data_IF_172960993684
#
_entry.id   IF_172960993684
#
_cell.length_a   1.000
_cell.length_b   1.000
_cell.length_c   1.000
_cell.angle_alpha   90.00
_cell.angle_beta   90.00
_cell.angle_gamma   90.00
#
_symmetry.space_group_name_H-M   'P 1'
#
loop_
_entity.id
_entity.type
_entity.pdbx_description
1 polymer ?
#
# COMPACT_ATOMS: atom_id res chain seq x y z
N UNK A 1 -13.09 6.52 10.28
CA UNK A 1 -12.84 7.09 8.93
C UNK A 1 -12.24 6.37 7.90
N UNK A 2 -12.27 6.42 6.86
CA UNK A 2 -11.69 5.38 6.07
C UNK A 2 -10.47 6.44 4.97
N UNK A 3 -9.11 5.99 4.79
CA UNK A 3 -7.99 6.22 4.06
C UNK A 3 -7.69 5.17 3.20
N UNK A 4 -7.02 5.33 1.75
CA UNK A 4 -6.13 5.15 1.07
C UNK A 4 -4.79 6.08 0.62
N UNK A 5 -3.81 5.54 0.53
CA UNK A 5 -2.37 6.10 0.27
C UNK A 5 -1.90 5.51 -0.36
N UNK A 6 -1.49 6.29 -1.73
CA UNK A 6 -0.85 6.42 -2.60
C UNK A 6 0.87 6.64 -2.46
N UNK A 7 2.22 5.84 -1.84
CA UNK A 7 3.29 6.17 -1.21
C UNK A 7 4.49 6.56 -2.24
N UNK A 8 5.11 7.24 -1.49
CA UNK A 8 6.60 7.51 -2.49
C UNK A 8 7.52 7.72 -1.12
N UNK A 9 8.83 6.64 -1.21
CA UNK A 9 9.43 6.94 -0.23
C UNK A 9 10.42 8.61 -0.48
N UNK A 10 10.08 9.12 -1.34
CA UNK A 10 10.88 10.21 -1.63
C UNK A 10 9.91 10.93 -2.28
N UNK A 11 8.67 11.58 -1.51
CA UNK A 11 7.74 12.41 -1.71
C UNK A 11 8.50 14.07 -2.24
N UNK A 12 8.02 14.30 -3.16
CA UNK A 12 8.22 16.00 -3.65
C UNK A 12 6.93 16.73 -3.79
N UNK A 13 7.37 18.19 -4.27
CA UNK A 13 5.79 19.10 -4.90
C UNK A 13 5.70 18.49 -6.13
N UNK A 14 6.41 17.46 -7.13
CA UNK A 14 6.18 16.87 -8.74
C UNK A 14 5.64 15.32 -8.38
N UNK A 15 6.12 14.82 -7.34
CA UNK A 15 5.19 13.47 -6.60
C UNK A 15 5.43 13.31 -5.44
N UNK A 16 4.03 13.97 -4.49
CA UNK A 16 3.63 13.96 -3.35
C UNK A 16 2.87 12.28 -3.13
N UNK A 17 2.96 12.14 -1.91
CA UNK A 17 2.50 11.13 -1.56
C UNK A 17 0.71 12.16 -2.01
N UNK A 18 -0.14 10.64 -1.85
CA UNK A 18 -1.04 11.26 -2.16
C UNK A 18 -2.27 10.23 -2.00
N UNK A 19 -3.00 10.80 -0.28
CA UNK A 19 -4.22 10.40 0.80
C UNK A 19 -5.44 10.68 0.26
N UNK A 20 -6.08 9.89 -0.23
CA UNK A 20 -7.82 9.19 -0.14
C UNK A 20 -8.40 9.55 0.81
N UNK A 21 -9.00 10.47 1.39
CA UNK A 21 -9.80 10.93 2.00
C UNK A 21 -11.09 9.83 1.95
N UNK A 22 -11.89 9.17 2.61
CA UNK A 22 -13.37 8.66 2.76
C UNK A 22 -13.92 7.87 4.12
N UNK A 23 -14.98 7.32 3.34
CA UNK A 23 -15.70 6.98 4.41
C UNK A 23 -17.12 5.58 3.83
N UNK A 24 -17.10 4.95 4.41
CA UNK A 24 -18.09 3.69 4.14
C UNK A 24 -19.06 3.78 4.47
N UNK A 25 -20.12 3.74 4.12
CA UNK A 25 -22.49 3.34 4.47
C UNK A 25 -22.30 2.24 3.40
N UNK A 26 -23.04 0.71 4.29
CA UNK A 26 -23.02 -0.50 3.93
C UNK A 26 -21.89 -0.55 3.26
N UNK A 27 -21.80 -0.59 2.20
CA UNK A 27 -21.33 -1.11 0.86
C UNK A 27 -20.76 -0.09 -0.35
N UNK A 28 -20.99 0.59 -0.19
CA UNK A 28 -20.60 2.32 -1.13
C UNK A 28 -19.60 2.79 -0.15
N UNK A 29 -18.35 3.53 -0.53
CA UNK A 29 -17.31 4.02 -0.44
C UNK A 29 -17.40 5.21 -0.86
N UNK A 30 -17.17 6.20 -0.64
CA UNK A 30 -17.50 7.85 -0.69
C UNK A 30 -15.59 8.44 -0.51
N UNK A 31 -15.78 8.85 -1.52
CA UNK A 31 -14.28 10.17 -1.74
C UNK A 31 -14.87 11.45 -1.03
N UNK A 32 -14.42 11.77 0.14
CA UNK A 32 -14.47 13.36 0.85
C UNK A 32 -13.57 13.95 0.09
N UNK A 33 -11.92 13.87 -0.04
CA UNK A 33 -10.96 14.95 -0.34
C UNK A 33 -9.76 14.13 -0.51
N UNK A 34 -8.92 14.27 -1.62
CA UNK A 34 -7.44 14.57 -1.47
C UNK A 34 -7.13 14.98 -1.35
N UNK A 35 -5.60 14.66 -0.23
CA UNK A 35 -4.54 15.49 0.44
C UNK A 35 -3.31 14.88 0.06
N UNK A 36 -2.34 16.09 -0.56
CA UNK A 36 -1.34 15.64 -1.44
C UNK A 36 -0.13 15.94 -0.53
N UNK A 37 0.32 15.31 -0.40
CA UNK A 37 1.71 16.01 0.83
C UNK A 37 3.18 15.51 0.39
N UNK A 38 3.78 17.08 -0.19
CA UNK A 38 4.84 16.85 -0.79
C UNK A 38 5.82 16.96 0.07
N UNK A 39 6.06 16.25 1.00
CA UNK A 39 7.17 15.76 2.40
C UNK A 39 6.09 14.00 3.04
N UNK A 40 7.93 13.77 3.58
CA UNK A 40 7.20 12.42 4.37
C UNK A 40 6.53 13.43 5.97
N UNK A 41 6.77 14.30 6.17
CA UNK A 41 6.18 15.55 7.54
C UNK A 41 5.00 15.60 6.98
N UNK A 42 4.65 16.31 6.09
CA UNK A 42 3.36 16.64 5.57
C UNK A 42 2.21 15.42 5.74
N UNK A 43 2.74 13.82 5.20
CA UNK A 43 1.99 12.63 5.31
C UNK A 43 1.83 12.66 6.48
N UNK A 44 3.13 12.53 7.38
CA UNK A 44 2.77 12.17 9.43
C UNK A 44 1.27 13.44 9.66
N UNK A 45 1.67 14.62 9.33
CA UNK A 45 0.92 15.89 9.71
C UNK A 45 -0.77 15.36 9.21
N UNK A 46 -0.83 14.85 8.33
CA UNK A 46 -2.02 14.89 7.52
C UNK A 46 -2.73 13.28 8.38
N UNK A 47 -2.12 12.63 8.50
CA UNK A 47 -2.51 11.33 9.33
C UNK A 47 -2.55 11.90 10.98
N UNK A 48 -1.67 12.46 11.45
CA UNK A 48 -2.19 12.92 12.85
C UNK A 48 -3.41 13.53 13.22
N UNK A 49 -3.96 14.12 12.51
CA UNK A 49 -4.77 15.35 12.09
C UNK A 49 -6.74 14.66 12.40
N UNK A 50 -6.18 13.34 11.74
CA UNK A 50 -7.24 12.40 12.49
C UNK A 50 -7.10 11.99 13.97
N UNK A 51 -8.40 11.38 14.47
CA UNK A 51 -7.78 10.93 15.86
C UNK A 51 -8.14 9.10 15.25
N UNK A 52 -8.84 8.97 14.22
CA UNK A 52 -9.33 7.72 14.33
C UNK A 52 -9.45 7.43 12.58
N UNK A 53 -9.00 6.17 11.71
CA UNK A 53 -8.84 6.00 10.89
C UNK A 53 -8.81 4.29 10.58
N UNK A 54 -9.04 3.54 9.96
CA UNK A 54 -8.54 2.30 8.90
C UNK A 54 -8.33 3.15 7.60
N UNK A 55 -7.06 2.49 7.41
CA UNK A 55 -6.11 2.74 5.98
C UNK A 55 -5.55 1.78 5.64
N UNK A 56 -5.45 1.95 3.81
CA UNK A 56 -4.75 1.27 3.09
C UNK A 56 -3.88 1.95 2.79
N UNK A 57 -2.61 1.35 2.68
CA UNK A 57 -1.32 2.06 2.10
C UNK A 57 0.04 1.44 1.09
N UNK A 58 0.07 2.01 0.37
CA UNK A 58 1.01 1.52 -1.00
C UNK A 58 1.95 1.36 -0.52
N UNK A 59 2.63 0.39 0.46
CA UNK A 59 3.85 -0.22 0.63
C UNK A 59 4.00 -0.99 1.68
N UNK A 60 5.07 -1.91 1.60
CA UNK A 60 5.36 -3.23 2.55
C UNK A 60 5.76 -2.83 4.08
N UNK A 61 5.07 -3.39 4.58
CA UNK A 61 4.76 -3.65 6.15
C UNK A 61 5.99 -4.84 6.71
N UNK A 62 6.49 -5.32 5.82
CA UNK A 62 7.70 -6.34 6.00
C UNK A 62 8.58 -6.47 5.36
N UNK A 63 9.32 -7.45 5.42
CA UNK A 63 10.59 -7.86 4.29
C UNK A 63 10.30 -9.81 4.34
N UNK A 64 11.17 -10.41 3.11
CA UNK A 64 10.48 -11.62 3.04
C UNK A 64 11.66 -12.32 4.52
N UNK A 65 10.86 -13.34 5.50
CA UNK A 65 11.92 -13.55 6.15
C UNK A 65 13.21 -14.55 6.19
N UNK A 66 12.76 -14.94 4.67
CA UNK A 66 13.94 -15.76 4.44
C UNK A 66 15.53 -14.78 4.49
N UNK A 67 15.08 -13.61 4.01
CA UNK A 67 16.12 -12.11 3.51
C UNK A 67 16.62 -11.94 5.35
N UNK A 68 15.37 -11.71 5.97
CA UNK A 68 15.70 -10.61 7.22
C UNK A 68 17.07 -11.75 8.37
N UNK A 69 16.28 -13.38 8.14
CA UNK A 69 17.20 -14.29 9.07
C UNK A 69 18.51 -14.92 8.36
N UNK A 70 18.90 -14.75 7.24
CA UNK A 70 20.20 -14.62 6.37
C UNK A 70 21.01 -13.21 6.71
N UNK A 71 20.20 -12.02 6.98
CA UNK A 71 20.93 -11.06 7.26
C UNK A 71 21.56 -11.35 8.70
N UNK A 72 20.68 -12.19 9.21
CA UNK A 72 21.41 -12.35 11.14
C UNK A 72 20.16 -11.13 11.58
N UNK A 73 19.16 -10.78 10.86
CA UNK A 73 18.38 -9.39 11.84
C UNK A 73 18.15 -10.01 12.77
N UNK A 74 16.97 -8.91 13.75
CA UNK A 74 16.04 -9.17 14.49
C UNK A 74 14.73 -9.66 13.77
N UNK A 75 14.12 -10.89 14.20
CA UNK A 75 12.71 -11.45 14.19
C UNK A 75 11.90 -10.99 14.72
N UNK A 76 11.79 -10.30 15.47
CA UNK A 76 10.41 -9.45 16.10
C UNK A 76 10.52 -8.51 15.28
N UNK A 77 9.46 -8.02 14.99
CA UNK A 77 8.44 -6.74 13.97
C UNK A 77 9.14 -5.62 14.67
N UNK A 78 8.85 -5.62 15.62
CA UNK A 78 9.21 -4.45 16.95
C UNK A 78 10.69 -3.79 16.53
N UNK A 79 11.42 -4.97 16.85
CA UNK A 79 12.78 -5.03 17.05
C UNK A 79 13.44 -4.62 15.25
N UNK A 80 12.61 -5.59 14.66
CA UNK A 80 13.41 -5.55 12.59
C UNK A 80 13.03 -4.16 12.89
N UNK A 81 11.94 -3.05 12.37
CA UNK A 81 11.42 -1.99 12.29
C UNK A 81 12.92 -0.63 12.67
N UNK A 82 12.69 -1.07 14.30
CA UNK A 82 13.80 -0.10 14.43
C UNK A 82 15.24 -0.60 13.87
N UNK A 83 15.49 -1.44 14.03
CA UNK A 83 16.82 -2.00 13.47
C UNK A 83 17.34 -1.62 11.61
N UNK A 84 15.88 -1.97 11.05
CA UNK A 84 16.12 -1.38 9.79
C UNK A 84 15.78 -0.05 9.28
N UNK A 85 15.19 0.73 10.58
CA UNK A 85 15.00 1.64 10.04
C UNK A 85 16.61 2.98 10.96
N UNK A 86 17.89 2.24 11.27
CA UNK A 86 19.04 2.77 11.66
C UNK A 86 19.83 2.79 10.53
N UNK A 87 18.95 1.34 9.55
CA UNK A 87 20.34 1.52 8.28
C UNK A 87 20.04 2.66 7.36
N UNK A 88 21.19 3.48 6.95
CA UNK A 88 20.70 4.12 5.37
C UNK A 88 20.45 3.15 4.13
N UNK A 89 19.95 4.13 3.28
CA UNK A 89 19.79 3.33 2.07
C UNK A 89 21.09 3.00 0.91
N UNK A 90 22.11 3.23 1.55
CA UNK A 90 23.27 2.99 0.73
C UNK A 90 23.53 0.86 1.54
N UNK A 91 23.72 1.05 2.90
CA UNK A 91 23.72 -0.07 3.32
C UNK A 91 22.81 -1.05 3.32
N UNK A 92 21.23 -0.78 2.76
CA UNK A 92 20.10 -1.47 2.63
C UNK A 92 20.35 -1.90 1.26
N UNK A 93 21.03 -1.04 0.81
CA UNK A 93 21.16 -1.48 -0.72
C UNK A 93 22.39 -2.87 -0.78
N UNK A 94 23.32 -2.58 -0.32
CA UNK A 94 24.63 -3.02 0.06
C UNK A 94 24.47 -5.01 0.18
N UNK A 95 23.76 -4.89 1.89
CA UNK A 95 23.06 -6.11 2.44
C UNK A 95 22.20 -6.79 1.16
N UNK A 96 21.38 -6.00 0.11
CA UNK A 96 20.46 -7.04 -0.32
C UNK A 96 21.32 -7.01 -1.65
N UNK A 97 22.13 -6.57 -2.08
CA UNK A 97 23.13 -7.07 -3.06
C UNK A 97 23.80 -8.12 -3.04
N UNK A 98 24.32 -7.92 -1.56
CA UNK A 98 25.24 -9.60 -1.14
C UNK A 98 24.47 -10.85 -1.16
N UNK A 99 22.93 -10.48 -0.34
CA UNK A 99 22.44 -11.62 -0.28
C UNK A 99 21.79 -11.87 -1.60
N UNK A 100 21.43 -10.81 -2.94
CA UNK A 100 21.28 -11.74 -4.09
C UNK A 100 22.46 -12.19 -4.61
N UNK A 101 23.34 -11.67 -4.64
CA UNK A 101 24.08 -11.93 -5.05
C UNK A 101 25.16 -13.89 -5.04
N UNK A 102 24.72 -13.88 -3.35
CA UNK A 102 24.75 -15.49 -2.90
C UNK A 102 23.60 -16.33 -3.48
N UNK A 103 23.02 -15.99 -4.49
CA UNK A 103 21.86 -16.88 -4.61
C UNK A 103 22.07 -17.64 -5.97
N UNK A 104 21.31 -19.04 -6.02
CA UNK A 104 21.32 -19.65 -7.27
C UNK A 104 20.71 -18.87 -8.79
N UNK A 105 21.14 -18.84 -9.67
CA UNK A 105 20.32 -18.68 -10.79
C UNK A 105 18.86 -18.83 -10.76
N UNK A 106 18.01 -17.72 -11.12
CA UNK A 106 16.68 -18.39 -11.32
C UNK A 106 15.97 -17.71 -10.05
N UNK A 107 16.63 -17.51 -8.62
CA UNK A 107 16.42 -17.37 -7.23
C UNK A 107 16.44 -16.58 -7.02
N UNK A 108 16.68 -14.80 -7.47
CA UNK A 108 17.54 -13.79 -7.12
C UNK A 108 16.89 -12.65 -5.79
N UNK A 109 15.28 -12.60 -5.74
CA UNK A 109 14.84 -12.00 -5.20
C UNK A 109 14.39 -13.57 -4.17
N UNK A 110 14.19 -12.99 -2.59
CA UNK A 110 13.33 -13.14 -1.65
C UNK A 110 11.92 -12.98 -1.73
N UNK A 111 10.72 -13.59 -1.65
CA UNK A 111 9.70 -13.21 -1.65
C UNK A 111 8.80 -13.39 -0.34
N UNK A 112 7.95 -12.88 -0.24
CA UNK A 112 6.71 -13.01 1.14
C UNK A 112 5.71 -13.83 0.72
N UNK A 113 5.06 -14.59 1.54
CA UNK A 113 4.39 -15.36 1.01
C UNK A 113 3.37 -14.77 0.08
N UNK A 114 2.61 -13.49 0.60
CA UNK A 114 1.71 -12.29 0.47
C UNK A 114 1.93 -11.62 -0.91
N UNK A 115 3.33 -11.77 -1.42
CA UNK A 115 3.87 -11.07 -2.63
C UNK A 115 3.12 -11.76 -4.00
N UNK A 116 3.43 -13.59 -3.77
CA UNK A 116 2.69 -14.30 -4.45
C UNK A 116 1.40 -14.23 -4.66
N UNK A 117 0.48 -14.35 -4.12
CA UNK A 117 -0.55 -14.04 -4.49
C UNK A 117 -0.96 -12.67 -4.63
N UNK A 118 -0.83 -11.79 -4.20
CA UNK A 118 -1.21 -9.90 -5.01
C UNK A 118 -0.60 -10.17 -6.28
N UNK A 119 0.54 -10.66 -6.61
CA UNK A 119 1.32 -10.87 -8.14
C UNK A 119 1.75 -9.77 -7.79
N UNK A 120 2.97 -9.26 -6.65
CA UNK A 120 3.44 -7.58 -6.27
C UNK A 120 4.54 -8.05 -6.63
N UNK A 121 5.57 -6.65 -6.47
CA UNK A 121 7.06 -7.00 -6.47
C UNK A 121 7.70 -7.06 -5.07
N UNK A 122 8.66 -8.21 -4.79
CA UNK A 122 8.87 -8.78 -3.78
C UNK A 122 9.61 -7.27 -2.82
N UNK A 123 9.07 -7.49 -1.95
CA UNK A 123 9.43 -5.82 -0.82
C UNK A 123 11.06 -6.24 -0.39
N UNK A 124 11.93 -6.68 -0.59
CA UNK A 124 13.26 -6.69 -0.88
C UNK A 124 13.38 -5.41 -2.15
N UNK A 125 13.05 -5.44 -3.18
CA UNK A 125 13.20 -4.75 -4.48
C UNK A 125 13.51 -2.94 -3.62
N UNK A 126 14.86 -2.93 -4.55
CA UNK A 126 15.18 -1.54 -4.27
C UNK A 126 15.27 -0.21 -5.57
N UNK A 127 14.79 -0.78 -6.55
CA UNK A 127 14.45 -0.47 -7.69
C UNK A 127 13.59 -0.99 -8.69
N UNK A 128 13.00 0.55 -9.13
CA UNK A 128 12.12 -0.04 -9.94
C UNK A 128 10.36 -1.19 -9.96
N UNK A 129 9.93 -0.82 -8.94
CA UNK A 129 9.56 0.10 -8.01
C UNK A 129 11.13 -0.19 -6.93
N UNK A 130 11.04 0.92 -5.99
CA UNK A 130 12.09 0.84 -4.47
C UNK A 130 11.09 0.50 -3.24
N UNK A 131 10.18 -0.52 -3.13
CA UNK A 131 9.44 -0.79 -2.58
C UNK A 131 10.68 -0.93 -1.48
N UNK A 132 11.69 -1.79 -1.02
CA UNK A 132 12.54 -1.52 0.45
C UNK A 132 12.19 -0.10 1.08
N UNK A 133 12.78 1.04 0.40
CA UNK A 133 13.19 2.42 0.60
C UNK A 133 11.24 3.05 0.87
N UNK A 134 10.38 1.83 0.54
CA UNK A 134 8.60 2.61 0.41
C UNK A 134 8.75 1.83 2.27
N UNK A 135 9.12 0.96 2.39
CA UNK A 135 9.07 0.48 4.13
C UNK A 135 10.06 1.47 4.68
N UNK A 136 11.43 0.93 4.54
CA UNK A 136 12.06 2.16 5.20
C UNK A 136 11.73 4.01 5.65
N UNK A 137 11.16 4.39 4.75
CA UNK A 137 10.53 5.67 4.56
C UNK A 137 9.14 5.73 5.36
N UNK A 138 8.25 4.59 5.03
CA UNK A 138 6.92 4.71 5.25
C UNK A 138 6.52 4.20 7.01
N UNK A 139 6.86 3.05 7.30
CA UNK A 139 6.50 2.71 8.37
C UNK A 139 6.72 3.60 9.59
N UNK A 140 7.98 4.22 9.68
CA UNK A 140 8.39 4.91 10.90
C UNK A 140 7.44 6.22 11.19
N UNK A 141 7.15 6.79 9.43
CA UNK A 141 5.81 7.55 9.32
C UNK A 141 4.81 7.48 10.20
N UNK A 142 3.91 6.60 9.63
CA UNK A 142 2.69 5.42 10.38
C UNK A 142 3.14 5.36 11.76
N UNK A 143 4.14 4.71 11.76
CA UNK A 143 4.19 4.77 13.77
C UNK A 143 4.58 5.91 14.52
N UNK A 144 5.16 6.89 13.83
CA UNK A 144 5.28 8.52 14.32
C UNK A 144 3.23 8.97 14.60
N UNK A 145 2.77 8.47 13.51
CA UNK A 145 1.35 9.36 13.88
C UNK A 145 0.63 8.45 14.61
N UNK A 146 1.14 7.23 15.68
CA UNK A 146 0.24 6.73 16.47
C UNK A 146 -0.41 5.40 15.42
N UNK A 147 0.27 4.94 14.50
CA UNK A 147 -1.23 3.68 13.57
C UNK A 147 -0.30 2.05 14.17
N UNK A 148 -1.32 1.24 14.34
CA UNK A 148 -1.46 0.05 14.46
C UNK A 148 -1.60 -0.94 13.29
N UNK A 149 -0.56 -1.90 13.69
CA UNK A 149 -0.77 -3.03 12.31
C UNK A 149 -0.98 -4.38 12.73
N UNK A 150 -2.38 -4.20 12.21
CA UNK A 150 -2.67 -5.88 12.23
C UNK A 150 -2.44 -6.69 11.44
N UNK A 151 -1.73 -8.09 12.22
CA UNK A 151 -1.12 -9.24 11.84
C UNK A 151 0.43 -9.32 12.05
N UNK A 152 0.96 -7.65 12.15
CA UNK A 152 2.17 -7.67 12.77
C UNK A 152 2.56 -7.43 14.40
N UNK A 153 1.20 -6.63 14.94
CA UNK A 153 1.31 -6.65 16.41
C UNK A 153 -0.14 -7.16 16.74
N UNK A 154 0.16 -7.79 18.09
CA UNK A 154 -0.88 -8.35 18.97
C UNK A 154 -2.05 -7.78 18.93
N UNK A 155 -3.06 -8.23 19.06
CA UNK A 155 -4.33 -7.46 18.93
C UNK A 155 -4.58 -6.52 20.44
N UNK A 156 -3.82 -6.99 21.70
CA UNK A 156 -4.11 -6.09 22.63
C UNK A 156 -2.94 -4.85 22.58
N UNK A 157 -2.72 -4.43 21.49
CA UNK A 157 -1.71 -3.35 21.55
C UNK A 157 -2.20 -2.88 20.79
N UNK A 158 -3.51 -2.43 19.93
CA UNK A 158 -4.19 -2.20 18.68
C UNK A 158 -5.14 -0.46 19.42
N UNK A 159 -4.72 0.50 18.05
CA UNK A 159 -5.51 1.64 18.52
C UNK A 159 -6.80 1.77 17.71
N UNK A 160 -6.83 3.18 17.70
CA UNK A 160 -7.78 4.08 16.69
C UNK A 160 -7.55 3.86 15.43
N UNK A 161 -5.94 4.13 14.97
CA UNK A 161 -5.62 4.37 13.76
C UNK A 161 -4.86 3.31 13.60
N UNK A 162 -5.73 2.63 12.31
CA UNK A 162 -5.34 1.36 11.71
C UNK A 162 -4.30 1.07 10.51
N UNK A 163 -3.38 0.58 10.46
CA UNK A 163 -2.95 0.72 8.69
C UNK A 163 -2.60 -0.77 8.15
N UNK A 164 -3.07 -1.08 7.29
CA UNK A 164 -3.25 -2.14 6.76
C UNK A 164 -2.43 -2.21 5.63
N UNK A 165 -1.53 -2.77 4.84
CA UNK A 165 -0.94 -3.01 3.74
C UNK A 165 -1.85 -2.91 2.30
N UNK A 166 -1.55 -2.18 1.64
CA UNK A 166 -2.59 -2.52 0.12
C UNK A 166 -1.92 -2.44 -0.60
N UNK A 167 -2.29 -3.04 -2.42
CA UNK A 167 -1.54 -3.28 -2.96
C UNK A 167 -2.99 -2.74 -4.59
N UNK A 168 -2.68 -1.41 -4.82
CA UNK A 168 -3.57 -1.02 -6.03
C UNK A 168 -3.48 -1.73 -7.15
N UNK A 169 -2.34 -2.36 -7.59
CA UNK A 169 -2.22 -2.74 -8.73
C UNK A 169 -2.45 -3.82 -8.83
N UNK A 170 -2.94 -5.17 -7.61
CA UNK A 170 -3.39 -5.97 -7.41
C UNK A 170 -5.31 -5.71 -8.18
N UNK A 171 -5.85 -4.65 -7.50
CA UNK A 171 -7.08 -4.69 -7.93
C UNK A 171 -7.29 -3.79 -8.86
N UNK A 172 -6.37 -2.68 -9.94
CA UNK A 172 -5.94 -2.66 -10.95
C UNK A 172 -6.15 -3.34 -11.86
N UNK A 173 -5.02 -4.44 -12.13
CA UNK A 173 -4.90 -5.74 -12.80
C UNK A 173 -6.02 -6.36 -12.69
N UNK A 174 -7.01 -6.92 -11.46
CA UNK A 174 -8.57 -7.40 -11.98
C UNK A 174 -9.69 -6.52 -12.88
N UNK A 175 -9.28 -5.13 -12.72
CA UNK A 175 -10.30 -4.18 -13.72
C UNK A 175 -9.71 -4.64 -15.03
N UNK A 176 -8.45 -4.41 -15.34
CA UNK A 176 -8.23 -4.03 -16.69
C UNK A 176 -6.85 -4.98 -17.64
N UNK A 177 -6.88 -6.52 -16.28
CA UNK A 177 -5.84 -7.11 -16.93
C UNK A 177 -4.56 -6.73 -16.46
N UNK A 178 -3.63 -6.97 -17.82
CA UNK A 178 -2.14 -6.80 -17.79
C UNK A 178 -2.05 -5.28 -18.68
N UNK A 179 -3.04 -4.35 -18.55
CA UNK A 179 -3.23 -3.02 -19.76
C UNK A 179 -2.73 -1.82 -18.30
N UNK A 180 -1.32 -1.81 -18.83
CA UNK A 180 -1.28 -0.27 -17.97
C UNK A 180 -2.23 0.89 -17.82
N UNK A 181 -2.36 1.83 -16.76
CA UNK A 181 -3.21 2.34 -16.88
C UNK A 181 -2.76 3.97 -16.68
N UNK A 182 -1.35 3.93 -15.94
CA UNK A 182 -0.50 4.47 -15.48
C UNK A 182 1.00 4.72 -16.08
N UNK A 183 1.86 6.07 -15.77
CA UNK A 183 3.34 6.32 -16.51
C UNK A 183 3.42 7.94 -15.65
N UNK A 184 4.84 7.81 -15.21
CA UNK A 184 5.60 8.59 -14.42
C UNK A 184 5.75 9.41 -16.08
N UNK A 185 6.31 8.58 -16.84
CA UNK A 185 6.69 9.65 -18.09
C UNK A 185 5.06 10.26 -18.80
N UNK A 186 5.16 11.59 -19.15
CA UNK A 186 4.14 12.27 -19.84
C UNK A 186 3.94 11.74 -21.36
N UNK A 187 5.23 11.59 -22.33
CA UNK A 187 5.39 10.93 -23.11
C UNK A 187 4.40 9.62 -23.49
N UNK A 188 4.29 8.92 -22.74
CA UNK A 188 3.77 7.65 -22.63
C UNK A 188 2.25 7.47 -21.75
N UNK A 189 1.62 8.61 -21.65
CA UNK A 189 0.64 9.01 -20.87
C UNK A 189 -0.59 9.48 -22.34
N UNK A 190 -0.75 7.96 -23.06
CA UNK A 190 -1.12 7.85 -24.16
C UNK A 190 -3.39 7.79 -23.97
N UNK A 191 -3.46 7.36 -24.82
CA UNK A 191 -5.19 6.94 -25.29
C UNK A 191 -5.40 5.68 -24.17
N UNK A 192 -4.95 4.36 -24.49
CA UNK A 192 -5.00 3.33 -24.00
C UNK A 192 -4.67 3.61 -22.44
N UNK A 193 -3.96 4.21 -22.13
CA UNK A 193 -4.34 4.09 -20.55
C UNK A 193 -5.01 5.06 -19.82
N UNK A 194 -5.31 5.85 -21.05
CA UNK A 194 -6.63 7.12 -20.70
C UNK A 194 -7.67 5.89 -20.61
N UNK A 195 -8.10 4.89 -21.23
CA UNK A 195 -9.00 4.28 -21.47
C UNK A 195 -9.06 3.07 -20.11
N UNK A 196 -7.63 2.59 -20.09
CA UNK A 196 -7.50 1.62 -18.50
C UNK A 196 -7.38 2.62 -17.55
N UNK A 197 -7.53 3.82 -17.00
CA UNK A 197 -8.03 4.87 -16.03
C UNK A 197 -9.62 4.48 -16.28
N UNK A 198 -10.39 5.06 -17.24
CA UNK A 198 -11.97 5.06 -17.34
C UNK A 198 -12.36 3.35 -16.66
N UNK A 199 -11.90 2.67 -17.37
CA UNK A 199 -12.74 1.42 -17.01
C UNK A 199 -12.68 0.80 -15.53
N UNK A 200 -11.06 1.12 -14.95
CA UNK A 200 -11.11 0.78 -13.73
C UNK A 200 -11.99 1.74 -12.83
N UNK A 201 -12.53 3.23 -13.22
CA UNK A 201 -13.26 3.63 -12.19
C UNK A 201 -14.77 3.52 -12.44
N UNK A 202 -14.71 2.88 -13.44
CA UNK A 202 -16.24 2.48 -14.10
C UNK A 202 -16.87 1.42 -13.48
N UNK A 203 -15.69 0.34 -13.12
CA UNK A 203 -15.87 -1.28 -12.28
C UNK A 203 -15.51 -0.98 -10.98
N UNK A 204 -14.99 0.08 -10.20
CA UNK A 204 -15.11 0.46 -9.05
C UNK A 204 -16.66 0.95 -8.78
N UNK A 205 -16.86 1.98 -9.67
CA UNK A 205 -17.93 2.80 -9.20
C UNK A 205 -19.89 1.62 -9.25
N UNK A 206 -19.77 0.22 -10.44
CA UNK A 206 -20.39 -0.24 -10.51
C UNK A 206 -20.54 -1.58 -9.48
N UNK A 207 -19.28 -1.65 -8.85
CA UNK A 207 -19.16 -2.79 -8.02
C UNK A 207 -18.46 -4.06 -8.85
N UNK A 208 -18.25 -4.01 -9.95
CA UNK A 208 -17.88 -5.30 -10.92
C UNK A 208 -15.90 -5.72 -10.82
N UNK A 209 -16.10 -5.71 -9.46
CA UNK A 209 -15.13 -6.05 -8.63
C UNK A 209 -14.89 -7.40 -7.52
N UNK A 210 -14.26 -8.33 -7.01
CA UNK A 210 -14.43 -8.99 -6.08
C UNK A 210 -14.64 -8.96 -4.68
N UNK A 211 -14.11 -7.72 -4.82
CA UNK A 211 -14.45 -7.09 -2.76
C UNK A 211 -15.54 -6.33 -2.72
N UNK A 212 -16.74 -6.57 -3.35
CA UNK A 212 -18.19 -6.23 -3.39
C UNK A 212 -18.53 -5.35 -2.61
N UNK A 213 -17.54 -3.87 -2.59
CA UNK A 213 -17.96 -2.85 -2.62
C UNK A 213 -17.85 -2.05 -3.55
N UNK A 214 -18.89 -0.44 -3.67
CA UNK A 214 -18.95 0.37 -4.56
C UNK A 214 -18.56 1.94 -4.64
N UNK A 215 -17.26 2.32 -5.39
CA UNK A 215 -16.99 3.80 -5.54
C UNK A 215 -17.74 4.64 -5.42
N UNK A 216 -17.69 5.98 -4.66
CA UNK A 216 -19.04 6.86 -5.33
C UNK A 216 -18.18 7.91 -5.65
N UNK A 217 -18.18 8.53 -6.72
CA UNK A 217 -17.57 9.96 -7.27
C UNK A 217 -18.38 11.14 -7.32
N UNK A 218 -17.68 11.82 -7.12
CA UNK A 218 -18.72 13.41 -7.87
C UNK A 218 -18.25 13.38 -9.30
N UNK A 219 -18.82 14.16 -10.29
CA UNK A 219 -18.16 13.91 -11.39
C UNK A 219 -16.95 15.07 -11.64
N UNK A 220 -16.36 15.81 -10.80
CA UNK A 220 -15.40 16.52 -11.13
C UNK A 220 -14.34 15.60 -10.67
N UNK A 221 -14.71 14.95 -9.65
CA UNK A 221 -13.40 13.66 -8.60
C UNK A 221 -13.22 13.00 -10.14
N UNK A 222 -13.79 12.43 -10.62
CA UNK A 222 -14.18 11.55 -11.78
C UNK A 222 -13.23 11.96 -12.30
N UNK A 223 -13.46 13.06 -13.05
CA UNK A 223 -12.24 13.56 -14.09
C UNK A 223 -11.19 14.21 -13.58
N UNK A 224 -11.00 14.49 -12.36
CA UNK A 224 -9.78 14.71 -12.01
C UNK A 224 -8.94 13.47 -11.93
N UNK A 225 -9.37 12.36 -11.38
CA UNK A 225 -8.51 11.20 -10.95
C UNK A 225 -8.18 10.73 -12.53
N UNK A 226 -9.55 10.95 -13.35
CA UNK A 226 -9.09 10.39 -14.79
C UNK A 226 -8.04 10.44 -15.48
N UNK A 227 -7.86 12.59 -15.28
CA UNK A 227 -7.11 13.64 -15.92
C UNK A 227 -5.31 12.70 -15.52
N UNK A 228 -5.41 12.51 -14.10
CA UNK A 228 -4.22 12.04 -13.43
C UNK A 228 -3.09 10.49 -14.58
N UNK A 229 -2.60 11.07 -15.40
CA UNK A 229 -1.54 10.05 -16.27
C UNK A 229 -0.95 9.45 -15.24
N UNK A 230 -0.37 9.81 -13.72
CA UNK A 230 0.25 9.64 -13.24
C UNK A 230 0.42 8.47 -12.42
N UNK A 231 -1.02 8.32 -12.32
CA UNK A 231 -2.44 7.62 -11.80
C UNK A 231 -2.06 7.28 -9.79
N UNK A 232 -1.15 8.33 -9.53
CA UNK A 232 -1.15 8.38 -7.96
C UNK A 232 -2.28 9.07 -7.23
N UNK A 233 -3.48 9.86 -7.68
CA UNK A 233 -4.87 9.68 -7.31
C UNK A 233 -5.91 8.25 -7.39
N UNK A 234 -5.36 7.70 -8.40
CA UNK A 234 -6.36 6.11 -8.63
C UNK A 234 -5.96 5.57 -7.82
N UNK A 235 -4.38 5.18 -7.57
CA UNK A 235 -3.52 4.45 -6.89
C UNK A 235 -4.23 4.76 -5.15
N UNK A 236 -4.50 5.43 -4.53
CA UNK A 236 -4.62 6.17 -3.22
C UNK A 236 -5.96 5.51 -3.17
N UNK A 237 -7.48 5.75 -4.46
CA UNK A 237 -8.39 5.73 -4.46
C UNK A 237 -8.39 3.97 -4.47
N UNK A 238 -7.45 3.44 -5.03
CA UNK A 238 -7.74 1.50 -5.20
C UNK A 238 -7.44 1.31 -3.65
N UNK A 239 -6.33 1.33 -2.60
CA UNK A 239 -6.19 1.63 -1.51
C UNK A 239 -6.84 2.02 -0.36
N UNK A 240 -8.15 3.00 -0.99
CA UNK A 240 -9.17 3.27 -0.05
C UNK A 240 -10.06 2.19 -0.07
N UNK A 241 -10.89 1.62 -1.42
CA UNK A 241 -11.39 0.28 -1.70
C UNK A 241 -11.44 -0.88 -1.15
N UNK A 242 -9.68 -0.61 -1.06
CA UNK A 242 -9.43 -2.57 -0.05
C UNK A 242 -9.21 -2.02 1.19
N UNK A 243 -9.22 -0.75 1.87
CA UNK A 243 -9.49 -0.77 3.38
C UNK A 243 -11.00 -0.63 3.41
N UNK A 244 -11.89 -0.04 2.79
CA UNK A 244 -13.04 -0.53 2.72
C UNK A 244 -13.45 -1.83 2.83
N UNK A 245 -13.28 -2.85 1.79
CA UNK A 245 -13.24 -3.76 2.52
C UNK A 245 -12.56 -4.93 3.34
N UNK A 246 -11.88 -4.41 4.03
CA UNK A 246 -11.40 -4.91 5.04
C UNK A 246 -12.24 -4.52 6.33
N UNK A 247 -12.41 -3.22 6.26
CA UNK A 247 -13.95 -2.44 7.47
C UNK A 247 -14.92 -3.74 7.38
N UNK A 248 -15.51 -3.85 6.03
CA UNK A 248 -16.78 -4.79 6.03
C UNK A 248 -16.41 -6.44 6.51
N UNK A 249 -15.04 -6.89 6.68
CA UNK A 249 -14.58 -7.98 6.58
C UNK A 249 -14.72 -7.98 8.49
N UNK A 250 -14.08 -7.15 9.09
CA UNK A 250 -14.13 -6.97 10.34
C UNK A 250 -15.53 -6.85 10.99
N UNK A 251 -16.38 -6.21 10.35
CA UNK A 251 -17.83 -6.07 10.36
C UNK A 251 -18.70 -7.59 10.51
N UNK A 252 -17.99 -8.20 9.70
CA UNK A 252 -18.85 -9.28 9.96
C UNK A 252 -18.09 -10.43 10.70
N UNK A 253 -16.91 -10.04 11.69
CA UNK A 253 -16.22 -10.85 12.64
C UNK A 253 -14.97 -11.26 12.20
N UNK A 254 -14.32 -10.86 11.20
CA UNK A 254 -13.26 -11.35 11.00
C UNK A 254 -12.25 -10.18 12.08
N UNK A 255 -11.26 -11.17 12.92
CA UNK A 255 -10.48 -10.25 14.18
C UNK A 255 -9.81 -9.62 13.55
N UNK A 256 -8.91 -10.15 12.24
CA UNK A 256 -8.12 -9.15 11.37
C UNK A 256 -7.92 -8.29 10.46
N UNK A 257 -9.17 -7.79 10.34
CA UNK A 257 -9.98 -7.25 8.74
C UNK A 257 -9.30 -7.92 7.34
N UNK A 258 -9.89 -9.09 7.70
CA UNK A 258 -10.02 -9.82 6.43
C UNK A 258 -8.63 -10.55 6.40
N UNK A 259 -7.54 -10.34 6.77
CA UNK A 259 -6.13 -11.44 6.80
C UNK A 259 -6.58 -12.36 7.18
N UNK A 260 -6.03 -13.27 6.53
CA UNK A 260 -5.78 -14.86 6.77
C UNK A 260 -5.51 -14.83 8.35
N UNK A 261 -5.66 -15.94 8.94
CA UNK A 261 -5.99 -16.81 10.40
C UNK A 261 -4.15 -16.62 10.79
N UNK A 262 -3.09 -17.10 9.52
CA UNK A 262 -1.96 -17.11 9.65
C UNK A 262 -1.10 -16.38 9.22
N UNK A 263 -1.00 -15.27 9.39
CA UNK A 263 -0.44 -14.62 8.83
C UNK A 263 1.43 -14.39 9.84
N UNK A 264 2.59 -14.43 8.55
CA UNK A 264 3.69 -14.11 9.31
C UNK A 264 4.36 -12.99 9.76
N UNK A 265 4.19 -12.71 11.46
CA UNK A 265 3.79 -11.47 12.06
C UNK A 265 5.64 -10.60 11.56
N UNK A 266 6.15 -10.97 11.02
CA UNK A 266 7.89 -10.37 10.40
C UNK A 266 6.81 -9.94 8.97
N UNK A 267 6.40 -10.66 8.07
CA UNK A 267 6.07 -10.67 7.09
C UNK A 267 4.72 -9.54 6.92
N UNK A 268 3.99 -10.13 7.32
CA UNK A 268 2.78 -9.49 7.14
C UNK A 268 1.51 -10.05 5.96
N UNK A 269 1.10 -9.02 5.61
CA UNK A 269 -0.08 -9.78 4.54
C UNK A 269 -0.69 -8.28 3.60
N UNK A 270 -0.43 -8.38 2.73
CA UNK A 270 -1.47 -7.53 1.56
C UNK A 270 -2.85 -7.66 1.86
N UNK A 271 -3.71 -6.93 2.42
CA UNK A 271 -4.95 -6.36 2.19
C UNK A 271 -5.69 -7.23 1.12
N UNK A 272 -6.91 -8.01 1.13
CA UNK A 272 -7.08 -8.51 0.14
C UNK A 272 -6.74 -9.63 -1.07
N UNK A 273 -5.72 -9.88 -0.66
CA UNK A 273 -4.57 -10.94 -1.19
C UNK A 273 -5.02 -12.47 -1.25
#
# INVERSE_FOLDING_TARGET
MLLGCDFSSAPSKRKPNVIAWGGLRSSVVTLQRFEYCPSLEDTQLALERAPEWLGGFDLPFGLPRELVETLGWPTDWAAFIAHYHSLSRPAIREAFAGFCNARPVGGKFAHRATDKFAGSSPSMKWVNPPVAYMLHAGVPVLLRAGATFPGLQPANTWGSRMALEAYPGMLARECVGSTSYKSDASAKQDATRLLARKDIITRLETGQHSLGVRLRLTHAQRDAVVADGKGDALDALLCLVQAAWAQQQHAHGHACYGLPASVDPLEGWIVSA
#
